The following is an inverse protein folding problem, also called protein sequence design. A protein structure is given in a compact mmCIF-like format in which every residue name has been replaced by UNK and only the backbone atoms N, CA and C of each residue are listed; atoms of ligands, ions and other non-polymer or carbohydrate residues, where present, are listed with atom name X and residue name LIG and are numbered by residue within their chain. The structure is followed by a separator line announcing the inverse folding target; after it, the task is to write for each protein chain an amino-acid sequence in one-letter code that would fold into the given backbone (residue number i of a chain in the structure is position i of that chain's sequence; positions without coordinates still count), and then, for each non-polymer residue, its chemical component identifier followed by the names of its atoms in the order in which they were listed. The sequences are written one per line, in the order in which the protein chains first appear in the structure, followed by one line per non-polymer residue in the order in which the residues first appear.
data_IF_460788065064
#
_entry.id   IF_460788065064
#
_cell.length_a   1.000
_cell.length_b   1.000
_cell.length_c   1.000
_cell.angle_alpha   90.00
_cell.angle_beta   90.00
_cell.angle_gamma   90.00
#
_symmetry.space_group_name_H-M   'P 1'
#
loop_
_entity.id
_entity.type
_entity.pdbx_description
1 polymer ?
#
# COMPACT_ATOMS: atom_id res chain seq x y z
N UNK A 1 0.82 11.58 -4.65
CA UNK A 1 0.66 11.11 -3.38
C UNK A 1 0.48 12.22 -2.24
N UNK A 2 -0.78 12.77 -1.84
CA UNK A 2 -1.23 13.73 -1.20
C UNK A 2 -0.88 13.31 0.71
N UNK A 3 0.15 12.43 0.99
CA UNK A 3 0.37 11.77 2.16
C UNK A 3 1.56 11.70 2.45
N UNK A 4 1.54 11.54 3.98
CA UNK A 4 2.46 11.98 5.05
C UNK A 4 3.84 10.65 4.55
N UNK A 5 4.70 11.07 4.08
CA UNK A 5 6.07 10.59 4.18
C UNK A 5 7.17 10.29 4.93
N UNK A 6 8.09 9.66 5.97
CA UNK A 6 9.14 9.44 6.41
C UNK A 6 9.96 8.37 6.12
N UNK A 7 11.37 8.67 6.02
CA UNK A 7 12.60 7.78 6.07
C UNK A 7 13.38 8.03 6.98
N UNK A 8 13.43 6.84 7.79
CA UNK A 8 15.17 6.42 8.37
C UNK A 8 15.50 5.38 8.00
N UNK A 9 17.04 6.09 7.33
CA UNK A 9 17.72 5.01 7.30
C UNK A 9 19.06 4.99 8.69
N UNK A 10 19.56 3.99 8.57
CA UNK A 10 20.88 3.69 9.65
C UNK A 10 22.19 3.25 8.83
N UNK A 11 23.09 3.53 10.01
CA UNK A 11 24.08 3.05 9.14
C UNK A 11 25.05 3.73 8.15
N UNK A 12 24.43 5.20 7.73
CA UNK A 12 25.57 5.88 6.84
C UNK A 12 26.46 6.54 7.94
N UNK A 13 28.01 5.99 7.89
CA UNK A 13 28.99 6.51 8.72
C UNK A 13 29.44 7.81 8.05
N UNK A 14 30.21 8.56 8.83
CA UNK A 14 30.51 10.01 8.35
C UNK A 14 31.18 10.28 7.58
N UNK A 15 31.46 9.38 6.63
CA UNK A 15 31.82 9.57 5.07
C UNK A 15 30.98 9.49 3.87
N UNK A 16 29.27 8.73 4.34
CA UNK A 16 28.21 7.71 3.94
C UNK A 16 27.50 8.84 4.20
N UNK A 17 27.45 10.16 4.81
CA UNK A 17 25.82 10.53 5.09
C UNK A 17 25.46 11.18 3.38
N UNK A 18 26.61 11.99 2.90
CA UNK A 18 26.35 11.98 1.26
C UNK A 18 25.42 11.27 0.49
N UNK A 19 26.12 9.72 0.97
CA UNK A 19 25.08 8.86 0.22
C UNK A 19 23.83 8.22 0.41
N UNK A 20 23.28 8.40 1.63
CA UNK A 20 21.86 8.47 2.49
C UNK A 20 21.24 9.52 2.34
N UNK A 21 21.71 10.67 2.12
CA UNK A 21 21.39 11.80 1.88
C UNK A 21 20.70 11.98 0.00
N UNK A 22 21.46 11.26 -0.95
CA UNK A 22 21.22 11.20 -2.10
C UNK A 22 20.48 10.15 -2.43
N UNK A 23 20.29 9.09 -2.03
CA UNK A 23 19.24 7.85 -1.73
C UNK A 23 17.99 8.64 -1.29
N UNK A 24 18.00 9.16 0.23
CA UNK A 24 16.72 9.88 0.02
C UNK A 24 15.91 10.40 -0.65
N UNK A 25 16.78 11.36 -2.04
CA UNK A 25 16.32 12.24 -2.68
C UNK A 25 15.94 11.39 -3.94
N UNK A 26 16.86 10.93 -4.19
CA UNK A 26 16.11 9.86 -5.12
C UNK A 26 14.86 8.98 -4.94
N UNK A 27 14.59 8.58 -3.79
CA UNK A 27 13.20 8.18 -3.45
C UNK A 27 12.07 9.57 -3.47
N UNK A 28 12.23 10.33 -2.73
CA UNK A 28 11.55 11.54 -2.99
C UNK A 28 10.97 12.20 -4.17
N UNK A 29 12.09 11.91 -5.52
CA UNK A 29 12.19 12.13 -6.62
C UNK A 29 11.20 11.60 -7.27
N UNK A 30 11.81 10.43 -7.70
CA UNK A 30 10.82 9.24 -7.62
C UNK A 30 9.02 8.97 -7.01
N UNK A 31 9.13 9.44 -6.20
CA UNK A 31 7.77 9.22 -5.12
C UNK A 31 6.87 10.46 -5.87
N UNK A 32 7.68 11.76 -6.09
CA UNK A 32 6.78 12.94 -6.88
C UNK A 32 6.51 12.51 -8.40
N UNK A 33 7.77 11.68 -9.32
CA UNK A 33 7.13 11.24 -10.53
C UNK A 33 6.02 10.42 -10.87
N UNK A 34 6.37 9.48 -9.35
CA UNK A 34 4.87 8.57 -9.60
C UNK A 34 3.61 9.29 -9.21
N UNK A 35 3.35 10.20 -8.39
CA UNK A 35 2.65 10.90 -8.42
C UNK A 35 2.08 12.07 -9.32
N UNK A 36 2.73 12.50 -10.24
CA UNK A 36 3.12 13.51 -11.90
C UNK A 36 2.04 12.54 -12.60
N UNK A 37 2.87 11.20 -12.68
CA UNK A 37 2.35 10.04 -14.07
C UNK A 37 0.67 9.23 -13.23
N UNK A 38 0.56 8.80 -12.10
CA UNK A 38 -0.58 8.17 -12.53
C UNK A 38 -1.34 8.89 -11.71
N UNK A 39 -1.36 9.90 -11.30
CA UNK A 39 -2.56 10.90 -10.25
C UNK A 39 -3.68 11.32 -11.25
N UNK A 40 -5.15 10.56 -10.60
CA UNK A 40 -6.22 10.51 -11.83
C UNK A 40 -6.54 11.95 -11.34
N UNK A 41 -6.42 12.53 -10.33
CA UNK A 41 -6.39 14.42 -10.23
C UNK A 41 -5.63 15.51 -10.82
N UNK A 42 -4.58 14.94 -11.59
CA UNK A 42 -3.88 15.60 -12.19
C UNK A 42 -4.41 15.32 -13.84
N UNK A 43 -5.07 16.43 -14.60
CA UNK A 43 -5.16 16.16 -16.11
C UNK A 43 -4.58 15.87 -16.71
N UNK A 44 -2.81 15.99 -16.43
CA UNK A 44 -1.75 15.62 -17.73
C UNK A 44 -1.28 14.63 -17.38
N UNK A 45 -1.49 13.99 -16.36
CA UNK A 45 -1.33 12.84 -15.88
C UNK A 45 -1.56 11.52 -16.97
N UNK A 46 -0.58 10.50 -16.97
CA UNK A 46 -0.88 9.35 -17.96
C UNK A 46 -2.07 8.73 -17.65
N UNK A 47 -2.54 8.47 -16.44
CA UNK A 47 -3.78 7.80 -15.73
C UNK A 47 -5.12 8.50 -15.99
N UNK A 48 -5.07 9.99 -16.14
CA UNK A 48 -6.11 10.85 -16.69
C UNK A 48 -6.21 11.33 -18.19
N UNK A 49 -5.01 10.78 -19.10
CA UNK A 49 -5.11 11.12 -20.52
C UNK A 49 -5.54 9.07 -20.92
N UNK A 50 -5.32 8.34 -20.16
CA UNK A 50 -5.73 7.08 -20.45
C UNK A 50 -7.12 6.90 -20.06
N UNK A 51 -7.66 7.81 -19.19
CA UNK A 51 -8.83 7.49 -18.96
C UNK A 51 -10.43 8.62 -19.76
N UNK A 52 -9.44 9.54 -20.25
CA UNK A 52 -10.10 10.38 -21.32
C UNK A 52 -10.01 9.35 -22.73
N UNK A 53 -9.17 8.55 -23.11
CA UNK A 53 -8.45 7.97 -24.68
C UNK A 53 -7.94 8.93 -24.93
N UNK A 54 -7.00 9.55 -24.68
CA UNK A 54 -6.12 10.10 -25.41
C UNK A 54 -4.87 9.54 -25.34
N UNK A 55 -4.43 8.03 -24.95
CA UNK A 55 -3.63 6.87 -24.67
C UNK A 55 -3.94 6.11 -25.34
N UNK A 56 -3.39 5.45 -26.35
CA UNK A 56 -3.25 3.88 -26.97
C UNK A 56 -2.20 3.22 -26.08
N UNK A 57 -3.28 1.73 -26.01
CA UNK A 57 -1.92 1.17 -25.26
C UNK A 57 -0.37 0.79 -25.87
N UNK A 58 0.33 1.20 -27.08
CA UNK A 58 1.01 1.53 -27.32
C UNK A 58 2.40 2.48 -26.74
N UNK A 59 1.16 3.50 -26.21
CA UNK A 59 1.77 5.27 -25.62
C UNK A 59 2.40 4.54 -24.40
N UNK A 60 1.56 3.87 -23.48
CA UNK A 60 1.84 3.51 -22.16
C UNK A 60 3.38 3.24 -21.69
N UNK A 61 3.62 3.63 -20.60
CA UNK A 61 4.53 3.61 -19.63
C UNK A 61 4.71 2.51 -19.64
N UNK A 62 5.99 1.67 -19.41
CA UNK A 62 6.07 0.20 -18.57
C UNK A 62 5.50 -0.14 -17.36
N UNK A 63 5.62 1.09 -15.97
CA UNK A 63 5.28 1.21 -15.24
C UNK A 63 2.83 1.45 -14.87
N UNK A 64 3.05 1.66 -15.95
CA UNK A 64 1.38 2.04 -16.39
C UNK A 64 0.71 0.53 -16.74
N UNK A 65 1.21 -0.11 -17.24
CA UNK A 65 1.18 -1.43 -17.87
C UNK A 65 1.80 -2.21 -16.98
N UNK A 66 2.51 -2.37 -15.90
CA UNK A 66 2.66 -3.27 -14.76
C UNK A 66 1.46 -3.23 -13.85
N UNK A 67 1.09 -1.74 -13.47
CA UNK A 67 -0.11 -1.57 -12.38
C UNK A 67 -0.92 -2.09 -12.75
N UNK A 68 -1.39 -1.65 -14.12
CA UNK A 68 -2.28 -2.26 -14.72
C UNK A 68 -2.31 -3.50 -14.72
N UNK A 69 -1.68 -4.58 -14.86
CA UNK A 69 -1.79 -6.22 -14.87
C UNK A 69 -1.73 -6.30 -13.71
N UNK A 70 -1.16 -5.87 -12.58
CA UNK A 70 -1.11 -5.90 -11.18
C UNK A 70 -2.73 -5.55 -10.61
N UNK A 71 -3.18 -4.61 -10.72
CA UNK A 71 -4.90 -4.55 -10.79
C UNK A 71 -5.31 -5.08 -11.02
N UNK A 72 -5.70 -5.89 -12.58
CA UNK A 72 -5.95 -6.60 -12.97
C UNK A 72 -6.24 -7.98 -12.85
N UNK A 73 -4.91 -8.74 -11.98
CA UNK A 73 -4.20 -9.80 -10.94
C UNK A 73 -5.32 -9.94 -9.67
N UNK A 74 -5.53 -8.56 -9.21
CA UNK A 74 -6.15 -8.56 -8.28
C UNK A 74 -8.16 -8.37 -7.58
N UNK A 75 -7.91 -7.95 -9.33
CA UNK A 75 -9.54 -7.87 -9.42
C UNK A 75 -9.75 -9.53 -9.94
N UNK A 76 -9.14 -10.12 -10.75
CA UNK A 76 -9.60 -11.85 -10.49
C UNK A 76 -9.79 -12.97 -9.55
N UNK A 77 -8.23 -12.70 -8.50
CA UNK A 77 -8.18 -13.02 -7.01
C UNK A 77 -9.10 -13.03 -6.38
N UNK A 78 -9.51 -11.71 -6.21
CA UNK A 78 -10.45 -10.81 -5.24
C UNK A 78 -11.87 -11.39 -5.42
N UNK A 79 -12.24 -11.69 -7.11
CA UNK A 79 -13.45 -12.12 -7.11
C UNK A 79 -14.17 -10.62 -7.60
N UNK A 80 -13.71 -9.66 -8.03
CA UNK A 80 -14.27 -7.98 -8.62
C UNK A 80 -14.42 -7.25 -7.41
N UNK A 81 -13.75 -7.76 -6.19
CA UNK A 81 -13.62 -6.65 -5.52
C UNK A 81 -13.10 -5.57 -5.28
N UNK A 82 -12.13 -5.78 -5.79
CA UNK A 82 -10.77 -4.92 -6.15
C UNK A 82 -11.13 -4.98 -7.19
N UNK A 83 -11.27 -3.16 -7.53
CA UNK A 83 -11.75 -2.61 -8.86
C UNK A 83 -11.13 -1.76 -9.51
N UNK A 84 -9.80 -1.13 -10.51
CA UNK A 84 -9.68 -0.07 -10.76
C UNK A 84 -10.33 1.18 -11.23
N UNK A 85 -11.86 0.63 -11.55
CA UNK A 85 -12.75 1.26 -12.39
C UNK A 85 -13.88 0.71 -11.61
N UNK A 86 -14.55 1.72 -11.20
CA UNK A 86 -15.61 1.64 -10.45
C UNK A 86 -16.75 1.93 -11.14
N UNK A 87 -17.90 1.56 -11.75
CA UNK A 87 -18.78 1.90 -12.12
C UNK A 87 -19.82 3.29 -12.04
N UNK A 88 -19.34 4.14 -12.96
CA UNK A 88 -19.63 5.97 -12.71
C UNK A 88 -18.61 6.30 -12.47
N UNK A 89 -17.49 5.77 -12.44
CA UNK A 89 -15.93 6.25 -11.69
C UNK A 89 -15.16 6.28 -13.20
N UNK A 90 -14.46 7.22 -13.18
CA UNK A 90 -12.78 6.97 -13.81
C UNK A 90 -11.93 6.10 -13.24
N UNK A 91 -10.79 6.06 -13.88
CA UNK A 91 -9.78 5.17 -13.98
C UNK A 91 -9.38 5.73 -12.60
N UNK A 92 -9.23 4.55 -11.83
CA UNK A 92 -8.19 5.22 -10.36
C UNK A 92 -7.20 4.02 -9.95
N UNK A 93 -6.27 3.76 -10.29
CA UNK A 93 -5.33 2.71 -9.51
C UNK A 93 -4.72 2.92 -8.42
N UNK A 94 -5.29 4.12 -7.45
CA UNK A 94 -4.44 4.44 -6.47
C UNK A 94 -4.43 3.08 -5.26
N UNK A 95 -5.56 2.66 -5.23
CA UNK A 95 -5.48 1.65 -4.24
C UNK A 95 -4.01 0.38 -4.90
N UNK A 96 -3.20 0.73 -6.01
CA UNK A 96 -2.53 -0.45 -6.20
C UNK A 96 -0.97 0.49 -6.48
N UNK A 97 -1.10 1.75 -6.55
CA UNK A 97 0.26 2.62 -6.60
C UNK A 97 0.81 3.30 -5.53
N UNK A 98 -0.28 3.14 -4.27
CA UNK A 98 0.67 3.71 -3.22
C UNK A 98 2.05 2.87 -2.55
N UNK A 99 1.27 1.06 -2.43
CA UNK A 99 2.03 0.29 -2.32
C UNK A 99 3.40 -0.05 -3.06
N UNK A 100 3.29 -0.26 -4.61
CA UNK A 100 4.11 -0.51 -5.48
C UNK A 100 4.95 0.82 -5.36
N UNK A 101 4.26 1.95 -5.48
CA UNK A 101 5.39 3.07 -5.55
C UNK A 101 6.42 3.21 -4.54
N UNK A 102 6.03 3.19 -2.78
CA UNK A 102 6.90 3.15 -2.00
C UNK A 102 7.57 1.45 -2.05
N UNK A 103 6.95 0.54 -2.65
CA UNK A 103 7.82 -0.51 -2.76
C UNK A 103 8.73 -0.50 -3.36
N UNK A 104 8.77 0.28 -5.13
CA UNK A 104 9.88 0.59 -5.38
C UNK A 104 10.84 1.38 -5.35
N UNK A 105 10.57 2.62 -4.50
CA UNK A 105 11.18 3.67 -3.46
C UNK A 105 12.41 2.56 -2.36
N UNK A 106 11.68 1.59 -2.09
CA UNK A 106 12.63 0.92 -0.70
C UNK A 106 13.58 0.36 -1.78
N UNK A 107 13.39 -0.44 -2.75
CA UNK A 107 14.49 -0.78 -4.45
C UNK A 107 15.29 -0.09 -4.57
N UNK A 108 15.25 1.27 -4.90
CA UNK A 108 16.18 2.13 -4.83
C UNK A 108 16.96 2.64 -3.38
N UNK A 109 16.26 2.55 -2.39
CA UNK A 109 17.58 2.42 -1.25
C UNK A 109 18.18 1.48 -1.71
N UNK A 110 18.21 0.30 -1.91
CA UNK A 110 18.91 -1.00 -1.54
C UNK A 110 19.49 -1.16 -2.91
N UNK A 111 19.43 -0.55 -3.74
CA UNK A 111 20.63 -0.57 -5.14
C UNK A 111 21.21 0.54 -5.01
N UNK A 112 21.00 1.41 -3.64
CA UNK A 112 22.19 2.82 -3.31
C UNK A 112 22.84 2.10 -2.12
N UNK A 113 22.65 0.97 -1.76
CA UNK A 113 23.76 0.79 -1.27
C UNK A 113 23.31 0.77 0.78
N UNK A 114 22.21 1.36 0.65
CA UNK A 114 21.27 1.04 1.59
C UNK A 114 20.78 0.22 2.64
N UNK A 115 21.24 -0.72 3.63
CA UNK A 115 20.76 -1.82 4.09
C UNK A 115 19.81 -2.02 5.08
N UNK A 116 19.87 -1.16 5.53
CA UNK A 116 19.29 -0.91 7.23
C UNK A 116 18.38 0.93 7.10
N UNK A 117 16.45 0.16 7.07
CA UNK A 117 15.92 1.67 7.03
C UNK A 117 14.56 1.59 7.55
N UNK A 118 13.94 1.88 7.34
CA UNK A 118 12.10 2.03 7.75
C UNK A 118 11.70 3.52 6.81
N UNK A 119 11.02 3.44 6.01
CA UNK A 119 10.12 3.85 4.79
C UNK A 119 8.44 4.03 4.81
N UNK A 120 8.39 5.13 5.55
CA UNK A 120 6.79 4.72 5.66
C UNK A 120 5.78 6.16 4.85
N UNK A 121 5.09 5.54 4.24
CA UNK A 121 3.88 6.24 3.58
C UNK A 121 2.21 6.25 3.81
N UNK A 122 2.11 7.53 4.83
CA UNK A 122 0.63 7.30 5.19
C UNK A 122 0.69 6.04 6.49
N UNK A 123 1.35 4.99 6.79
CA UNK A 123 0.71 4.16 7.72
C UNK A 123 0.99 2.59 7.73
N UNK A 124 1.98 2.95 5.69
CA UNK A 124 2.24 1.93 5.36
C UNK A 124 3.56 1.71 5.03
N UNK A 125 4.36 0.49 5.69
CA UNK A 125 5.70 0.57 6.09
C UNK A 125 6.26 -0.49 5.22
N UNK A 126 7.85 -0.15 4.22
CA UNK A 126 8.44 -1.11 3.80
C UNK A 126 9.97 -0.84 5.49
N UNK A 127 10.19 -2.11 5.90
CA UNK A 127 11.58 -1.84 6.73
C UNK A 127 12.48 -3.07 6.22
N UNK A 128 13.80 -2.55 6.82
CA UNK A 128 15.13 -3.50 6.24
C UNK A 128 16.29 -3.36 7.20
N UNK A 129 16.55 -4.74 7.59
CA UNK A 129 18.18 -4.57 7.48
C UNK A 129 18.01 -4.78 9.48
N UNK A 130 16.75 -4.43 10.25
CA UNK A 130 17.06 -5.39 11.75
C UNK A 130 15.25 -4.54 12.23
N UNK A 131 15.45 -5.70 13.25
CA UNK A 131 13.87 -5.41 13.84
C UNK A 131 13.29 -4.31 13.95
N UNK A 132 12.16 -3.96 13.28
CA UNK A 132 11.60 -2.70 13.60
C UNK A 132 9.81 -2.83 13.92
N UNK A 133 9.87 -2.03 15.07
CA UNK A 133 8.56 -1.75 16.22
C UNK A 133 7.57 -0.83 15.15
N UNK A 134 6.61 -1.53 14.49
CA UNK A 134 5.65 -0.52 13.57
C UNK A 134 4.33 -0.63 14.79
N UNK A 135 3.49 0.18 15.00
CA UNK A 135 2.32 0.39 15.98
C UNK A 135 1.02 0.15 14.61
N UNK A 136 0.19 -0.62 15.23
CA UNK A 136 -0.90 -0.43 14.37
C UNK A 136 -1.84 0.89 15.09
N UNK A 137 -2.44 1.52 14.31
CA UNK A 137 -3.05 2.31 15.08
C UNK A 137 -4.57 1.87 15.64
N UNK A 138 -5.41 1.90 16.38
CA UNK A 138 -6.29 1.67 17.15
C UNK A 138 -7.87 2.25 15.87
N UNK A 139 -8.54 1.31 15.56
CA UNK A 139 -9.35 2.20 13.92
C UNK A 139 -10.10 3.70 15.06
N UNK A 140 -10.81 3.26 15.55
CA UNK A 140 -11.49 4.88 16.46
C UNK A 140 -11.07 5.46 17.35
N UNK A 141 -9.38 5.12 17.65
CA UNK A 141 -8.84 6.28 18.98
C UNK A 141 -7.30 6.59 18.11
N UNK A 142 -7.20 7.52 17.41
CA UNK A 142 -6.42 7.91 17.00
C UNK A 142 -5.10 8.36 17.86
N UNK A 143 -5.16 8.61 19.06
CA UNK A 143 -4.34 8.34 19.83
C UNK A 143 -3.61 6.98 20.58
N UNK A 144 -3.89 6.13 20.04
CA UNK A 144 -3.72 4.69 20.80
C UNK A 144 -3.29 3.76 19.36
N UNK A 145 -2.55 2.88 19.83
CA UNK A 145 -1.77 1.76 18.85
C UNK A 145 -2.85 0.43 19.63
N UNK A 146 -3.06 -0.23 18.75
CA UNK A 146 -4.00 -1.34 18.91
C UNK A 146 -3.29 -3.11 19.10
N UNK A 147 -2.23 -2.42 18.33
CA UNK A 147 -1.32 -3.82 18.10
C UNK A 147 0.00 -3.42 18.02
N UNK A 148 1.35 -4.25 18.22
CA UNK A 148 2.34 -3.53 18.03
C UNK A 148 3.17 -4.83 17.26
N UNK A 149 3.43 -4.75 15.53
CA UNK A 149 4.26 -5.91 15.22
C UNK A 149 5.75 -5.60 14.46
N UNK A 150 6.28 -7.12 15.19
CA UNK A 150 8.32 -6.81 14.80
C UNK A 150 8.31 -7.37 13.20
N UNK A 151 9.22 -6.20 12.55
CA UNK A 151 9.41 -7.05 11.32
C UNK A 151 10.82 -6.79 11.10
N UNK A 152 11.40 -7.34 10.60
CA UNK A 152 13.19 -7.50 10.19
C UNK A 152 13.50 -6.63 8.69
N UNK A 153 12.70 -7.65 7.66
CA UNK A 153 12.54 -7.35 6.49
C UNK A 153 11.10 -7.31 6.21
N UNK A 154 10.54 -6.74 5.43
CA UNK A 154 9.04 -6.85 5.02
C UNK A 154 8.10 -5.43 4.66
N UNK A 155 6.83 -5.90 5.16
CA UNK A 155 6.03 -4.65 4.75
C UNK A 155 5.09 -4.53 5.50
N UNK A 156 3.77 -3.68 5.90
CA UNK A 156 3.03 -3.39 6.74
C UNK A 156 2.04 -2.69 6.02
N UNK A 157 0.85 -2.90 5.88
CA UNK A 157 0.00 -2.38 4.81
C UNK A 157 -1.30 -1.93 6.00
N UNK A 158 -2.17 -1.08 5.94
CA UNK A 158 -3.52 -0.95 6.73
C UNK A 158 -4.43 -0.22 5.67
N UNK A 159 -5.77 -1.22 5.38
CA UNK A 159 -6.78 -0.68 5.02
C UNK A 159 -7.82 -0.21 6.37
N UNK A 160 -8.29 0.71 6.43
CA UNK A 160 -9.41 1.10 7.30
C UNK A 160 -9.93 2.75 6.66
N UNK A 161 -10.68 2.66 8.10
CA UNK A 161 -12.16 3.80 7.83
C UNK A 161 -11.60 5.04 8.25
N UNK A 162 -10.68 4.71 8.43
CA UNK A 162 -10.20 6.26 9.42
C UNK A 162 -9.02 6.63 9.04
N UNK A 163 -8.63 6.52 7.74
CA UNK A 163 -8.14 7.91 7.05
C UNK A 163 -8.81 8.75 5.99
N UNK A 164 -9.46 8.07 5.19
CA UNK A 164 -10.55 8.76 4.98
C UNK A 164 -12.05 8.43 4.50
N UNK A 165 -12.46 8.25 5.93
CA UNK A 165 -13.69 7.46 5.75
C UNK A 165 -14.63 6.29 4.85
N UNK A 166 -15.09 6.41 4.71
CA UNK A 166 -16.01 5.28 4.04
C UNK A 166 -15.44 5.28 2.13
N UNK A 167 -14.09 5.28 2.04
CA UNK A 167 -13.76 5.18 0.57
C UNK A 167 -13.13 4.36 0.08
N UNK A 168 -13.00 2.93 0.83
CA UNK A 168 -13.35 1.66 -0.10
C UNK A 168 -14.39 1.56 0.01
N UNK A 169 -14.31 1.06 -1.52
CA UNK A 169 -15.19 0.24 -2.27
C UNK A 169 -15.24 -1.39 -2.25
N UNK A 170 -16.77 -1.97 -2.43
CA UNK A 170 -16.43 -3.16 -2.83
C UNK A 170 -17.13 -2.78 -4.61
N UNK A 171 -15.86 -3.64 -5.44
CA UNK A 171 -15.72 -3.51 -6.90
C UNK A 171 -16.83 -4.26 -7.52
N UNK A 172 -17.60 -5.50 -6.59
CA UNK A 172 -18.82 -5.95 -6.92
C UNK A 172 -20.14 -5.34 -7.31
N UNK A 173 -20.33 -4.54 -6.00
CA UNK A 173 -21.51 -3.68 -5.84
C UNK A 173 -21.38 -2.19 -5.58
N UNK A 174 -20.47 -1.54 -5.91
CA UNK A 174 -20.28 -0.52 -5.93
C UNK A 174 -20.14 0.51 -4.76
N UNK A 175 -20.78 -0.20 -3.76
CA UNK A 175 -20.71 0.32 -2.11
C UNK A 175 -19.88 0.54 -1.66
N UNK A 176 -19.81 1.45 -0.62
CA UNK A 176 -18.40 1.38 1.08
C UNK A 176 -18.38 -0.22 1.30
N UNK A 177 -17.09 -0.75 0.76
CA UNK A 177 -16.89 -1.62 2.69
C UNK A 177 -16.84 -1.42 4.25
N UNK A 178 -17.76 -1.63 4.63
CA UNK A 178 -18.11 -1.20 6.23
C UNK A 178 -17.88 -2.57 6.65
N UNK A 179 -18.07 -4.16 6.60
CA UNK A 179 -17.81 -4.73 7.24
C UNK A 179 -16.55 -4.89 8.59
N UNK A 180 -15.49 -4.26 7.63
CA UNK A 180 -14.51 -4.54 8.55
C UNK A 180 -14.17 -2.65 9.26
N UNK A 181 -13.48 -2.24 10.61
CA UNK A 181 -12.40 -1.01 10.89
C UNK A 181 -11.51 -0.78 10.46
N UNK A 182 -10.70 -2.19 10.06
CA UNK A 182 -9.30 -1.99 10.12
C UNK A 182 -9.13 -3.65 9.70
N UNK A 183 -8.26 -3.71 8.23
CA UNK A 183 -7.28 -5.13 8.19
C UNK A 183 -5.96 -4.49 8.15
N UNK A 184 -5.01 -4.66 8.51
CA UNK A 184 -3.79 -5.08 8.74
C UNK A 184 -3.00 -6.45 7.89
N UNK A 185 -2.44 -6.10 6.91
CA UNK A 185 -0.91 -6.88 6.45
C UNK A 185 0.11 -6.96 6.33
N UNK A 186 0.51 -8.18 7.24
CA UNK A 186 2.20 -8.28 6.99
C UNK A 186 2.77 -9.13 5.78
N UNK A 187 3.77 -8.91 4.86
CA UNK A 187 3.86 -9.67 3.95
C UNK A 187 5.19 -9.29 3.43
N UNK A 188 5.95 -9.52 2.29
CA UNK A 188 7.07 -9.69 2.02
C UNK A 188 8.02 -8.25 1.28
N UNK A 189 6.19 -8.04 0.90
CA UNK A 189 6.38 -6.45 -0.29
C UNK A 189 5.31 -5.63 0.21
N UNK A 190 5.54 -4.26 0.17
CA UNK A 190 4.51 -3.29 0.32
C UNK A 190 3.61 -3.14 -0.66
N UNK A 191 3.82 -3.33 -1.99
CA UNK A 191 2.80 -3.89 -2.84
C UNK A 191 1.79 -4.89 -2.93
N UNK A 192 1.83 -6.29 -2.00
CA UNK A 192 1.35 -7.68 -1.79
C UNK A 192 0.16 -6.81 -0.52
N UNK A 193 1.20 -6.54 0.48
CA UNK A 193 0.80 -6.26 1.38
C UNK A 193 -0.67 -4.66 1.45
N UNK A 194 -0.04 -3.81 0.68
CA UNK A 194 -1.67 -2.87 0.44
C UNK A 194 -2.85 -3.48 -0.49
N UNK A 195 -2.00 -4.12 -1.51
CA UNK A 195 -3.25 -4.75 -2.20
C UNK A 195 -4.19 -5.83 -1.97
N UNK A 196 -3.62 -6.43 -0.78
CA UNK A 196 -4.01 -7.65 0.10
C UNK A 196 -4.77 -7.19 0.90
N UNK A 197 -4.55 -6.04 1.44
CA UNK A 197 -4.90 -5.27 2.63
C UNK A 197 -6.34 -4.63 2.16
N UNK A 198 -6.15 -3.93 0.64
CA UNK A 198 -7.24 -3.34 0.03
C UNK A 198 -7.90 -4.07 -0.31
N UNK A 199 -7.65 -5.22 -1.17
CA UNK A 199 -8.71 -5.90 -1.76
C UNK A 199 -9.69 -6.91 -0.24
N UNK A 200 -8.63 -7.42 0.51
CA UNK A 200 -9.54 -8.54 1.96
C UNK A 200 -10.72 -7.28 2.48
N UNK A 201 -10.08 -6.01 2.87
CA UNK A 201 -11.06 -5.09 3.34
C UNK A 201 -12.66 -4.91 2.35
N UNK A 202 -12.47 -4.75 1.19
CA UNK A 202 -13.26 -4.60 0.10
C UNK A 202 -14.84 -6.11 0.56
N UNK A 203 -13.75 -6.99 0.53
CA UNK A 203 -14.64 -8.32 0.24
C UNK A 203 -14.87 -8.15 1.83
N UNK A 204 -14.38 -7.65 2.83
CA UNK A 204 -15.77 -7.55 4.59
C UNK A 204 -14.76 -8.55 5.01
N UNK A 205 -15.83 -9.63 5.63
CA UNK A 205 -15.68 -10.73 6.77
C UNK A 205 -14.95 -11.96 5.92
N UNK A 206 -15.13 -12.63 5.08
CA UNK A 206 -14.72 -13.29 4.28
C UNK A 206 -13.23 -12.99 3.28
N UNK A 207 -13.06 -11.78 3.36
CA UNK A 207 -11.71 -10.89 2.43
C UNK A 207 -10.20 -11.43 3.99
N UNK A 208 -11.27 -11.42 5.15
CA UNK A 208 -9.96 -11.66 6.35
C UNK A 208 -9.56 -12.92 5.89
N UNK A 209 -10.20 -14.26 6.32
CA UNK A 209 -9.74 -15.33 5.82
C UNK A 209 -9.23 -15.68 3.93
N UNK A 210 -9.37 -14.71 3.37
CA UNK A 210 -9.05 -14.93 2.11
C UNK A 210 -7.79 -14.04 2.14
N UNK A 211 -7.38 -12.86 2.74
CA UNK A 211 -6.25 -12.62 2.95
C UNK A 211 -5.02 -13.34 3.75
N UNK A 212 -5.63 -14.10 4.90
CA UNK A 212 -4.24 -14.96 6.00
C UNK A 212 -4.38 -16.28 4.91
N UNK A 213 -5.04 -16.86 4.06
CA UNK A 213 -4.77 -18.17 3.05
C UNK A 213 -3.56 -17.94 1.95
N UNK A 214 -3.25 -16.53 1.67
CA UNK A 214 -2.01 -16.69 0.87
C UNK A 214 -0.41 -16.72 1.89
N UNK A 215 -0.54 -17.31 0.91
CA UNK A 215 1.45 -17.66 1.38
C UNK A 215 2.44 -16.64 1.87
N UNK A 216 2.66 -16.67 2.65
CA UNK A 216 3.37 -15.17 2.97
C UNK A 216 2.72 -14.04 3.72
N UNK A 217 0.99 -14.07 3.80
CA UNK A 217 0.80 -12.71 4.44
C UNK A 217 0.33 -13.26 5.65
N UNK A 218 0.32 -12.54 6.77
CA UNK A 218 -0.11 -12.10 8.04
C UNK A 218 -0.74 -11.16 8.22
N UNK A 219 -2.10 -11.45 9.34
CA UNK A 219 -3.03 -10.62 9.04
C UNK A 219 -3.56 -10.28 10.52
N UNK A 220 -4.12 -9.00 10.90
CA UNK A 220 -4.68 -8.43 11.88
C UNK A 220 -5.95 -7.59 11.79
N UNK A 221 -7.48 -7.97 11.78
CA UNK A 221 -8.25 -7.24 11.82
C UNK A 221 -9.38 -6.79 12.88
N UNK A 222 -10.18 -5.74 12.53
CA UNK A 222 -10.70 -5.57 13.86
C UNK A 222 -12.19 -5.09 12.80
N UNK A 223 -13.42 -5.70 13.24
CA UNK A 223 -14.45 -6.24 12.54
C UNK A 223 -15.16 -4.60 12.98
N UNK A 224 -16.46 -4.63 12.41
CA UNK A 224 -17.49 -3.61 12.47
C UNK A 224 -17.99 -3.62 13.77
N UNK A 225 -18.14 -5.24 14.65
CA UNK A 225 -18.57 -5.58 15.85
C UNK A 225 -17.26 -5.13 16.92
N UNK A 226 -16.39 -4.43 16.25
CA UNK A 226 -15.00 -4.58 17.45
C UNK A 226 -14.27 -5.99 17.69
N UNK A 227 -14.65 -7.08 16.96
CA UNK A 227 -14.07 -8.41 17.11
C UNK A 227 -12.79 -8.02 16.62
N UNK A 228 -11.63 -8.99 17.48
CA UNK A 228 -10.57 -8.95 16.52
C UNK A 228 -9.94 -10.38 15.97
N UNK A 229 -9.41 -10.54 14.84
CA UNK A 229 -9.22 -11.34 14.27
C UNK A 229 -8.03 -11.42 14.15
N UNK A 230 -7.08 -12.22 14.00
CA UNK A 230 -5.57 -12.46 13.71
C UNK A 230 -5.08 -14.21 12.89
N UNK A 231 -4.55 -14.17 12.30
CA UNK A 231 -3.30 -14.74 11.68
C UNK A 231 -2.65 -15.76 12.72
N UNK A 232 -2.55 -17.00 12.75
CA UNK A 232 -1.06 -17.76 13.69
C UNK A 232 0.21 -16.80 13.92
N UNK A 233 0.36 -17.14 12.48
CA UNK A 233 1.58 -16.29 12.40
C UNK A 233 1.92 -14.65 12.58
N UNK A 234 1.01 -13.91 12.91
CA UNK A 234 0.78 -12.51 13.12
C UNK A 234 2.12 -12.33 14.03
N UNK A 235 2.97 -11.47 13.70
CA UNK A 235 4.43 -10.52 14.74
C UNK A 235 4.07 -9.79 15.32
N UNK A 236 3.40 -10.39 16.52
CA UNK A 236 3.22 -9.30 18.02
C UNK A 236 4.14 -10.01 19.51
#
# INVERSE_FOLDING_TARGET
MGLPISLRIEGAGEGERGSGGEAADRVFAWLREVDARFSPFLPDSEVSRLDRGELSDDELSPDLVEVLDLCERYRVESGGAFQVRLPGRGLDPCAMVKGWAVQRGAELLRASGVTTFCLNAGGDVVAAGRPWRIGIRHPERADRVCAVVEIADGAVATSGRYERGDHIFDGRTGLAATGLLSLTVVASTLTEADAVATAGFAMGADGVEWAAGRSGCEVFAVDAGRGVRRSPGFPV
#
